data_IF_354113211467
#
_entry.id   IF_354113211467
#
_cell.length_a   1.000
_cell.length_b   1.000
_cell.length_c   1.000
_cell.angle_alpha   90.00
_cell.angle_beta   90.00
_cell.angle_gamma   90.00
#
_symmetry.space_group_name_H-M   'P 1'
#
loop_
_entity.id
_entity.type
_entity.pdbx_description
1 polymer ?
#
# COMPACT_ATOMS: atom_id res chain seq x y z
N UNK A 1 17.60 -9.46 16.66
CA UNK A 1 17.51 -8.53 15.98
C UNK A 1 16.53 -7.83 14.93
N UNK A 2 15.32 -7.86 15.06
CA UNK A 2 15.14 -7.76 13.23
C UNK A 2 15.36 -5.75 12.93
N UNK A 3 15.84 -4.97 12.49
CA UNK A 3 16.00 -3.78 12.16
C UNK A 3 14.84 -3.40 11.98
N UNK A 4 14.25 -2.26 12.77
CA UNK A 4 13.32 -1.40 12.87
C UNK A 4 13.18 -0.62 10.94
N UNK A 5 13.35 -0.90 9.97
CA UNK A 5 13.58 -0.32 9.09
C UNK A 5 11.78 -0.54 7.76
N UNK A 6 10.87 -1.29 8.30
CA UNK A 6 9.81 -1.27 7.99
C UNK A 6 8.39 -1.32 9.04
N UNK A 7 8.54 -0.33 9.45
CA UNK A 7 7.71 -0.45 10.51
C UNK A 7 6.26 0.06 9.98
N UNK A 8 5.28 -0.95 9.78
CA UNK A 8 3.91 -0.62 9.18
C UNK A 8 3.14 0.44 9.94
N UNK A 9 3.18 1.53 9.51
CA UNK A 9 2.49 2.85 9.96
C UNK A 9 1.02 3.56 9.51
N UNK A 10 0.68 2.48 8.74
CA UNK A 10 -1.22 2.20 8.37
C UNK A 10 -1.12 0.67 7.64
N UNK A 11 -2.57 0.58 7.81
CA UNK A 11 -3.01 0.08 6.81
C UNK A 11 -5.00 -0.30 6.63
N UNK A 12 -4.89 -0.44 5.41
CA UNK A 12 -6.56 -0.57 5.28
C UNK A 12 -6.70 -1.79 3.75
N UNK A 13 -8.20 -1.80 3.63
CA UNK A 13 -8.30 -3.19 2.67
C UNK A 13 -9.00 -1.93 1.50
N UNK A 14 -8.93 -2.21 -0.04
CA UNK A 14 -9.80 -2.19 -0.91
C UNK A 14 -11.14 -2.28 -1.02
N UNK A 15 -12.29 -1.68 -1.40
CA UNK A 15 -13.74 -2.56 -1.55
C UNK A 15 -13.41 -3.14 -2.72
N UNK A 16 -14.96 -3.57 -2.69
CA UNK A 16 -15.56 -4.08 -4.05
C UNK A 16 -15.32 -3.68 -5.33
N UNK A 17 -14.33 -2.18 -5.34
CA UNK A 17 -14.02 -1.04 -6.58
C UNK A 17 -13.53 -0.80 -6.85
N UNK A 18 -11.97 -1.85 -5.82
CA UNK A 18 -10.52 -1.65 -5.63
C UNK A 18 -9.81 -0.38 -5.11
N UNK A 19 -10.71 0.61 -4.55
CA UNK A 19 -10.42 1.80 -4.09
C UNK A 19 -10.30 1.97 -2.57
N UNK A 20 -9.48 2.72 -1.77
CA UNK A 20 -8.63 2.43 -0.87
C UNK A 20 -8.46 3.81 -0.54
N UNK A 21 -8.90 4.45 1.02
CA UNK A 21 -8.31 5.25 1.39
C UNK A 21 -7.43 5.04 2.60
N UNK A 22 -6.37 5.73 2.83
CA UNK A 22 -5.29 5.63 3.96
C UNK A 22 -5.10 7.08 4.39
N UNK A 23 -5.02 7.67 5.91
CA UNK A 23 -4.69 9.14 6.29
C UNK A 23 -3.30 8.54 7.10
N UNK A 24 -2.60 9.61 6.36
CA UNK A 24 -0.60 9.15 7.34
C UNK A 24 -0.15 10.73 7.98
N UNK A 25 0.23 11.09 8.94
CA UNK A 25 1.49 11.77 9.09
C UNK A 25 2.28 11.97 7.45
N UNK A 26 2.85 13.65 7.56
CA UNK A 26 3.68 14.04 6.46
C UNK A 26 5.20 13.00 6.69
N UNK A 27 5.18 12.51 5.18
CA UNK A 27 6.04 11.72 5.27
C UNK A 27 6.30 10.43 4.86
N UNK A 28 7.57 10.01 3.81
CA UNK A 28 8.08 9.91 2.60
C UNK A 28 7.72 8.14 2.88
N UNK A 29 6.68 7.63 2.11
CA UNK A 29 6.48 5.72 2.57
C UNK A 29 6.39 4.97 1.40
N UNK A 30 6.35 4.18 1.10
CA UNK A 30 6.80 2.08 0.55
C UNK A 30 5.38 2.28 0.49
N UNK A 31 4.19 2.31 -0.33
CA UNK A 31 2.88 1.53 -0.35
C UNK A 31 2.82 0.02 -1.04
N UNK A 32 2.68 -0.51 -0.13
CA UNK A 32 2.54 -2.19 -0.43
C UNK A 32 0.90 -2.63 -0.84
N UNK A 33 0.72 -3.06 -1.77
CA UNK A 33 -0.53 -3.71 -2.28
C UNK A 33 -0.44 -5.39 -2.28
N UNK A 34 -1.13 -5.76 -1.88
CA UNK A 34 -0.97 -7.57 -1.34
C UNK A 34 -2.60 -7.73 -1.55
N UNK A 35 -2.95 -8.94 -2.49
CA UNK A 35 -4.11 -9.68 -2.93
C UNK A 35 -4.62 -10.29 -1.39
N UNK A 36 -5.89 -10.49 -1.17
CA UNK A 36 -6.35 -11.42 0.16
C UNK A 36 -5.73 -13.09 -0.05
N UNK A 37 -5.58 -13.29 1.37
CA UNK A 37 -5.76 -15.19 0.64
C UNK A 37 -3.84 -15.29 0.88
N UNK A 38 -2.86 -14.27 1.08
CA UNK A 38 -1.34 -14.62 0.75
C UNK A 38 -0.85 -14.75 -0.29
N UNK A 39 -1.52 -14.42 -1.58
CA UNK A 39 -1.15 -14.50 -2.75
C UNK A 39 0.18 -13.79 -2.99
N UNK A 40 1.13 -14.39 -4.31
CA UNK A 40 2.62 -13.71 -3.90
C UNK A 40 2.80 -11.95 -4.58
N UNK A 41 1.21 -12.28 -5.63
CA UNK A 41 1.43 -10.60 -5.97
C UNK A 41 1.38 -9.23 -5.17
N UNK A 42 2.27 -8.54 -5.43
CA UNK A 42 2.54 -7.31 -4.53
C UNK A 42 2.73 -6.05 -5.83
N UNK A 43 2.07 -5.41 -4.98
CA UNK A 43 2.80 -4.06 -6.10
C UNK A 43 2.99 -2.75 -4.93
N UNK A 44 4.29 -2.32 -5.32
CA UNK A 44 4.33 -0.73 -4.79
C UNK A 44 4.82 -0.06 -5.29
N UNK A 45 4.72 1.50 -4.07
CA UNK A 45 4.92 2.66 -5.05
C UNK A 45 5.56 3.50 -3.77
N UNK A 46 6.22 4.12 -3.91
CA UNK A 46 7.08 5.20 -3.25
C UNK A 46 6.06 6.53 -3.18
N UNK A 47 5.93 6.80 -2.22
CA UNK A 47 4.48 8.07 -2.05
C UNK A 47 5.39 9.41 -0.77
N UNK A 48 5.35 10.62 -1.36
CA UNK A 48 5.72 11.65 -0.31
C UNK A 48 3.93 11.86 0.07
N UNK A 49 3.66 11.83 1.45
CA UNK A 49 2.15 13.15 1.90
C UNK A 49 2.47 13.84 2.31
N UNK A 50 2.04 14.78 2.40
CA UNK A 50 2.33 16.34 2.60
C UNK A 50 1.14 16.67 3.26
N UNK A 51 0.83 18.26 2.86
CA UNK A 51 -0.46 19.01 3.05
C UNK A 51 -1.53 18.22 1.86
N UNK A 52 -1.10 17.79 1.29
CA UNK A 52 -1.98 17.55 -0.93
C UNK A 52 -2.46 15.81 -0.38
N UNK A 53 -3.48 15.41 -1.02
CA UNK A 53 -3.86 14.44 -1.07
C UNK A 53 -3.00 13.79 -2.07
N UNK A 54 -2.61 12.43 -2.25
CA UNK A 54 -1.86 11.86 -3.28
C UNK A 54 -2.85 10.98 -3.48
N UNK A 55 -2.96 10.78 -5.23
CA UNK A 55 -3.65 9.75 -5.67
C UNK A 55 -2.76 8.75 -6.78
N UNK A 56 -2.33 7.66 -5.96
CA UNK A 56 -1.85 6.60 -6.88
C UNK A 56 -3.03 5.76 -7.37
N UNK A 57 -2.15 4.55 -8.17
CA UNK A 57 -2.79 3.17 -8.59
C UNK A 57 -1.64 2.09 -8.63
N UNK A 58 -2.23 0.85 -7.90
CA UNK A 58 -1.05 0.15 -7.81
C UNK A 58 -2.41 -1.38 -8.15
N UNK A 59 -1.72 -1.85 -9.52
CA UNK A 59 -1.98 -2.70 -10.24
C UNK A 59 -1.35 -4.43 -9.43
N UNK A 60 -2.17 -5.19 -8.98
CA UNK A 60 -1.82 -5.95 -8.26
C UNK A 60 -2.00 -7.06 -9.21
N UNK A 61 -1.55 -8.56 -10.00
CA UNK A 61 -1.85 -9.16 -10.70
C UNK A 61 -2.67 -10.37 -9.73
N UNK A 62 -3.36 -11.07 -10.43
CA UNK A 62 -4.60 -12.27 -9.82
C UNK A 62 -3.20 -13.48 -9.39
N UNK A 63 -2.18 -13.42 -10.25
CA UNK A 63 -1.25 -14.97 -10.21
C UNK A 63 -2.12 -15.95 -10.60
N UNK A 64 -2.97 -15.98 -11.00
CA UNK A 64 -3.52 -17.23 -11.33
C UNK A 64 -3.08 -17.58 -13.64
N UNK A 65 -2.71 -18.13 -14.01
CA UNK A 65 -2.36 -18.51 -14.92
C UNK A 65 -3.28 -20.17 -15.37
#
# INVERSE_FOLDING_TARGET
MALDGDAVRGSTQTNSTGAFHLTLPDGRYVIRATNVGGYASTATELVVISDRPVHITLVVDSGIR
#
